data_IF_274357390441
#
_entry.id   IF_274357390441
#
_cell.length_a   1.000
_cell.length_b   1.000
_cell.length_c   1.000
_cell.angle_alpha   90.00
_cell.angle_beta   90.00
_cell.angle_gamma   90.00
#
_symmetry.space_group_name_H-M   'P 1'
#
loop_
_entity.id
_entity.type
_entity.pdbx_description
1 polymer ?
#
# COMPACT_ATOMS: atom_id res chain seq x y z
N UNK A 1 -63.27 42.62 -45.52
CA UNK A 1 -64.70 42.33 -44.74
C UNK A 1 -63.79 41.23 -43.26
N UNK A 2 -63.54 42.38 -42.42
CA UNK A 2 -63.07 42.52 -41.09
C UNK A 2 -64.42 42.37 -40.02
N UNK A 3 -64.43 41.63 -39.41
CA UNK A 3 -65.46 41.17 -38.20
C UNK A 3 -64.49 41.67 -37.00
N UNK A 4 -65.63 42.83 -36.26
CA UNK A 4 -65.13 42.95 -35.16
C UNK A 4 -65.63 42.44 -34.35
N UNK A 5 -64.75 41.84 -33.95
CA UNK A 5 -65.50 40.40 -32.41
C UNK A 5 -65.74 41.33 -31.12
N UNK A 6 -66.64 41.47 -30.49
CA UNK A 6 -67.15 42.13 -29.75
C UNK A 6 -66.38 41.46 -28.37
N UNK A 7 -64.97 42.18 -27.91
CA UNK A 7 -64.11 42.10 -26.83
C UNK A 7 -65.00 42.59 -25.75
N UNK A 8 -65.69 43.00 -25.25
CA UNK A 8 -66.75 43.70 -24.43
C UNK A 8 -67.37 43.06 -22.97
N UNK A 9 -67.24 41.15 -23.11
CA UNK A 9 -67.71 40.16 -22.42
C UNK A 9 -66.57 39.18 -21.85
N UNK A 10 -65.18 40.08 -21.47
CA UNK A 10 -64.52 38.98 -20.28
C UNK A 10 -64.75 39.25 -19.00
N UNK A 11 -65.38 39.19 -18.82
CA UNK A 11 -66.36 39.53 -17.46
C UNK A 11 -65.17 39.31 -16.50
N UNK A 12 -65.25 39.82 -15.29
CA UNK A 12 -64.18 40.05 -14.06
C UNK A 12 -64.16 38.55 -13.14
N UNK A 13 -65.73 37.44 -13.30
CA UNK A 13 -64.79 35.99 -13.64
C UNK A 13 -64.20 34.97 -14.05
N UNK A 14 -63.69 35.68 -15.16
CA UNK A 14 -62.45 35.17 -15.92
C UNK A 14 -61.31 35.24 -14.92
N UNK A 15 -60.83 36.72 -14.61
CA UNK A 15 -59.94 37.09 -14.07
C UNK A 15 -59.83 36.39 -13.16
N UNK A 16 -60.90 36.25 -11.83
CA UNK A 16 -61.04 36.02 -10.45
C UNK A 16 -60.67 34.28 -10.82
N UNK A 17 -61.13 33.03 -12.16
CA UNK A 17 -60.64 31.67 -12.02
C UNK A 17 -59.54 32.02 -12.10
N UNK A 18 -58.96 32.75 -13.18
CA UNK A 18 -57.45 32.66 -13.58
C UNK A 18 -56.29 32.76 -12.35
N UNK A 19 -56.97 33.71 -11.89
CA UNK A 19 -55.88 33.74 -10.28
C UNK A 19 -56.24 32.82 -9.13
N UNK A 20 -57.94 32.11 -9.50
CA UNK A 20 -57.53 30.96 -8.51
C UNK A 20 -56.56 30.31 -8.75
N UNK A 21 -56.70 29.55 -10.43
CA UNK A 21 -55.92 28.48 -10.87
C UNK A 21 -54.01 29.04 -10.73
N UNK A 22 -53.96 30.24 -10.73
CA UNK A 22 -52.77 30.83 -10.67
C UNK A 22 -52.20 30.27 -9.12
N UNK A 23 -52.87 30.54 -8.07
CA UNK A 23 -52.85 30.30 -6.76
C UNK A 23 -52.70 28.80 -6.36
N UNK A 24 -53.09 27.89 -7.00
CA UNK A 24 -53.23 26.41 -7.13
C UNK A 24 -51.57 26.34 -7.12
N UNK A 25 -50.95 26.34 -8.13
CA UNK A 25 -49.80 25.82 -9.10
C UNK A 25 -48.84 26.41 -8.19
N UNK A 26 -48.64 27.72 -7.75
CA UNK A 26 -47.71 28.49 -6.90
C UNK A 26 -47.51 27.56 -5.76
N UNK A 27 -48.38 27.34 -4.57
CA UNK A 27 -48.50 26.74 -4.33
C UNK A 27 -47.97 25.29 -4.38
N UNK A 28 -48.41 24.28 -5.39
CA UNK A 28 -48.41 23.02 -6.03
C UNK A 28 -46.46 22.55 -6.20
N UNK A 29 -46.05 24.23 -6.75
CA UNK A 29 -44.65 23.92 -6.97
C UNK A 29 -43.54 24.49 -6.09
N UNK A 30 -43.99 25.27 -4.93
CA UNK A 30 -43.44 25.10 -3.81
C UNK A 30 -42.92 24.10 -3.03
N UNK A 31 -44.01 23.23 -3.27
CA UNK A 31 -44.25 21.87 -2.39
C UNK A 31 -43.12 21.03 -3.30
N UNK A 32 -42.78 20.88 -4.50
CA UNK A 32 -41.85 20.79 -5.32
C UNK A 32 -41.08 20.93 -5.15
N UNK A 33 -40.64 21.96 -5.17
CA UNK A 33 -39.20 22.51 -4.96
C UNK A 33 -38.67 21.85 -3.54
N UNK A 34 -39.38 22.73 -2.54
CA UNK A 34 -38.69 22.11 -1.52
C UNK A 34 -38.29 20.41 -1.29
N UNK A 35 -39.19 19.50 -2.48
CA UNK A 35 -39.27 17.92 -1.98
C UNK A 35 -37.54 17.63 -2.96
N UNK A 36 -37.28 18.88 -4.06
CA UNK A 36 -36.08 18.90 -4.74
C UNK A 36 -35.02 19.32 -4.02
N UNK A 37 -34.90 19.92 -3.04
CA UNK A 37 -34.09 20.68 -2.53
C UNK A 37 -33.54 19.56 -1.62
N UNK A 38 -34.57 18.98 -1.22
CA UNK A 38 -34.58 17.89 0.21
C UNK A 38 -33.74 16.38 -0.73
N UNK A 39 -34.34 16.19 -1.73
CA UNK A 39 -33.44 14.85 -2.26
C UNK A 39 -31.62 15.52 -2.72
N UNK A 40 -31.73 16.65 -3.72
CA UNK A 40 -30.74 17.48 -4.17
C UNK A 40 -29.47 16.98 -2.60
N UNK A 41 -29.81 17.57 -1.46
CA UNK A 41 -29.01 17.58 -0.55
C UNK A 41 -28.87 16.37 0.12
N UNK A 42 -29.81 15.59 -0.18
CA UNK A 42 -29.70 13.88 -0.27
C UNK A 42 -28.38 13.18 -0.51
N UNK A 43 -28.45 13.32 -1.51
CA UNK A 43 -27.47 13.14 -3.02
C UNK A 43 -25.75 13.34 -3.07
N UNK A 44 -25.95 14.76 -2.12
CA UNK A 44 -24.94 15.49 -2.09
C UNK A 44 -24.38 15.19 -0.60
N UNK A 45 -24.86 15.18 -0.13
CA UNK A 45 -24.27 14.15 1.13
C UNK A 45 -23.88 12.80 1.16
N UNK A 46 -24.78 12.15 0.32
CA UNK A 46 -24.25 10.94 -0.07
C UNK A 46 -22.79 10.43 -0.23
N UNK A 47 -22.66 12.07 -1.60
CA UNK A 47 -21.44 12.11 -2.78
C UNK A 47 -20.24 11.99 -1.56
N UNK A 48 -20.70 13.39 -0.84
CA UNK A 48 -19.65 13.81 0.68
C UNK A 48 -18.74 12.80 1.70
N UNK A 49 -20.18 11.79 1.95
CA UNK A 49 -19.61 10.79 2.61
C UNK A 49 -18.51 9.49 2.19
N UNK A 50 -18.91 9.32 0.48
CA UNK A 50 -18.44 8.22 -0.35
C UNK A 50 -17.24 8.62 -0.84
N UNK A 51 -16.99 10.36 -0.95
CA UNK A 51 -15.34 10.80 -1.14
C UNK A 51 -14.45 10.77 0.23
N UNK A 52 -15.39 11.03 1.51
CA UNK A 52 -14.07 10.80 3.18
C UNK A 52 -14.16 9.19 3.34
N UNK A 53 -15.38 8.10 2.82
CA UNK A 53 -14.55 6.97 2.85
C UNK A 53 -13.63 6.35 1.88
N UNK A 54 -13.75 6.75 0.66
CA UNK A 54 -12.69 6.99 -0.33
C UNK A 54 -11.26 7.35 0.22
N UNK A 55 -11.28 8.61 0.49
CA UNK A 55 -10.14 9.28 1.25
C UNK A 55 -9.86 8.43 2.30
N UNK A 56 -10.26 7.65 3.04
CA UNK A 56 -9.98 6.78 4.20
C UNK A 56 -9.39 5.65 3.49
N UNK A 57 -10.09 5.51 2.95
CA UNK A 57 -10.00 3.55 2.29
C UNK A 57 -8.38 4.28 1.46
N UNK A 58 -8.20 5.07 0.74
CA UNK A 58 -6.79 5.32 -0.24
C UNK A 58 -5.85 5.93 0.64
N UNK A 59 -5.82 6.32 1.70
CA UNK A 59 -4.35 6.47 2.54
C UNK A 59 -4.57 5.76 3.65
N UNK A 60 -5.78 4.53 4.33
CA UNK A 60 -4.98 3.41 4.79
C UNK A 60 -4.61 2.64 3.86
N UNK A 61 -4.42 2.21 2.38
CA UNK A 61 -3.84 1.74 1.39
C UNK A 61 -2.65 2.21 1.05
N UNK A 62 -2.58 3.53 1.23
CA UNK A 62 -1.17 4.04 1.12
C UNK A 62 -0.03 3.43 1.95
N UNK A 63 1.25 3.08 1.16
CA UNK A 63 2.35 2.58 2.63
C UNK A 63 2.99 3.56 3.73
N UNK A 64 3.64 4.32 2.59
CA UNK A 64 3.75 5.68 3.58
C UNK A 64 3.07 6.10 4.74
N UNK A 65 1.54 6.30 4.50
CA UNK A 65 0.79 6.65 5.34
C UNK A 65 0.54 6.05 6.31
N UNK A 66 0.67 4.65 6.33
CA UNK A 66 0.48 3.85 7.19
C UNK A 66 1.42 3.39 8.23
N UNK A 67 2.78 3.88 7.67
CA UNK A 67 3.86 3.53 8.12
C UNK A 67 4.15 4.98 8.90
N UNK A 68 3.51 5.99 8.44
CA UNK A 68 3.35 7.15 9.62
C UNK A 68 2.57 6.92 10.43
N UNK A 69 1.27 6.33 10.15
CA UNK A 69 0.11 6.02 11.45
C UNK A 69 0.78 4.87 12.17
N UNK A 70 1.31 3.81 12.08
CA UNK A 70 2.06 2.70 13.14
C UNK A 70 3.00 3.16 13.60
N UNK A 71 4.12 4.17 13.15
CA UNK A 71 5.05 4.68 13.88
C UNK A 71 4.93 6.36 14.76
N UNK A 72 3.97 6.93 14.51
CA UNK A 72 3.18 8.18 14.60
C UNK A 72 3.43 8.08 16.54
N UNK A 73 3.84 8.91 17.42
CA UNK A 73 3.49 8.77 18.81
C UNK A 73 2.06 8.77 19.72
N UNK A 74 0.89 9.38 19.50
CA UNK A 74 -0.18 9.49 19.13
C UNK A 74 -1.08 7.70 19.18
N UNK A 75 -0.21 6.70 18.41
CA UNK A 75 -0.75 5.17 18.05
C UNK A 75 0.58 5.04 19.21
N UNK A 76 1.43 5.26 19.78
CA UNK A 76 2.09 3.94 20.38
C UNK A 76 1.26 3.03 21.55
N UNK A 77 0.31 3.45 22.42
CA UNK A 77 -0.20 2.59 22.60
C UNK A 77 -1.38 1.51 21.73
N UNK A 78 -1.69 2.07 21.00
CA UNK A 78 -2.92 1.11 19.90
C UNK A 78 -2.17 0.42 18.76
N UNK A 79 -0.93 1.10 18.71
CA UNK A 79 -0.56 0.54 17.64
C UNK A 79 1.45 -0.11 17.44
N UNK A 80 1.80 0.26 19.17
CA UNK A 80 2.99 0.12 19.23
C UNK A 80 3.75 -1.21 18.89
N UNK A 81 2.61 -2.48 19.06
CA UNK A 81 3.27 -3.74 18.76
C UNK A 81 3.29 -4.10 17.19
N UNK A 82 2.72 -3.23 16.16
CA UNK A 82 3.31 -3.65 14.91
C UNK A 82 4.62 -3.12 14.56
N UNK A 83 4.84 -2.19 15.25
CA UNK A 83 6.53 -1.45 15.23
C UNK A 83 7.44 -2.37 14.77
N UNK A 84 8.74 -2.71 14.31
CA UNK A 84 9.32 -3.64 14.09
C UNK A 84 10.53 -3.59 15.55
N UNK A 85 10.22 -2.39 15.94
CA UNK A 85 11.31 -2.35 17.34
C UNK A 85 10.64 -2.95 18.55
N UNK A 86 9.31 -3.30 18.45
CA UNK A 86 8.44 -4.23 19.40
C UNK A 86 9.07 -5.71 19.90
N UNK A 87 9.27 -5.75 21.09
CA UNK A 87 10.67 -6.86 21.45
C UNK A 87 9.79 -8.22 21.27
N UNK A 88 8.43 -8.38 21.21
CA UNK A 88 6.96 -9.63 21.70
C UNK A 88 5.96 -9.21 20.56
N UNK A 89 6.25 -9.01 19.25
CA UNK A 89 5.14 -8.40 18.51
C UNK A 89 3.81 -8.31 19.48
N UNK A 90 2.32 -8.09 18.02
CA UNK A 90 0.92 -8.40 18.65
C UNK A 90 0.16 -9.53 18.79
N UNK A 91 -0.75 -9.43 19.87
CA UNK A 91 -1.14 -10.53 20.12
C UNK A 91 -2.04 -10.87 19.33
N UNK A 92 -2.93 -11.77 19.24
CA UNK A 92 -3.73 -12.55 18.46
C UNK A 92 -5.51 -12.09 18.35
N UNK A 93 -6.07 -11.35 17.67
CA UNK A 93 -6.98 -10.68 17.68
C UNK A 93 -6.98 -9.52 18.41
N UNK A 94 -6.06 -9.14 18.79
CA UNK A 94 -5.81 -7.26 19.18
C UNK A 94 -6.44 -6.99 18.23
N UNK A 95 -7.54 -5.68 19.18
CA UNK A 95 -8.26 -4.95 18.47
C UNK A 95 -7.94 -3.62 18.73
N UNK A 96 -7.62 -2.53 18.38
CA UNK A 96 -7.42 -1.05 18.59
C UNK A 96 -7.96 -0.08 17.95
N UNK A 97 -8.37 1.33 18.47
CA UNK A 97 -8.84 2.24 17.29
C UNK A 97 -7.27 3.29 17.30
N UNK A 98 -7.46 3.82 16.26
CA UNK A 98 -6.06 4.65 15.96
C UNK A 98 -6.54 5.79 14.92
N UNK A 99 -5.26 6.85 15.45
CA UNK A 99 -5.32 8.04 14.18
C UNK A 99 -4.58 7.52 13.09
N UNK A 100 -5.21 8.09 11.96
CA UNK A 100 -5.18 7.97 10.62
C UNK A 100 -4.38 9.10 9.79
N UNK A 101 -2.40 8.86 9.47
CA UNK A 101 -1.83 9.73 9.08
C UNK A 101 -1.67 9.60 7.56
N UNK A 102 -1.21 10.94 6.86
CA UNK A 102 -1.31 10.90 5.39
C UNK A 102 -0.03 10.32 5.17
N UNK A 103 0.85 10.21 3.77
CA UNK A 103 2.27 9.98 3.62
C UNK A 103 3.49 11.39 4.12
N UNK A 104 2.53 12.39 4.07
CA UNK A 104 3.35 13.87 4.83
C UNK A 104 3.22 13.69 6.47
N UNK A 105 2.70 12.54 6.90
CA UNK A 105 2.69 12.68 8.18
C UNK A 105 1.74 13.70 8.89
N UNK A 106 0.69 14.51 8.23
CA UNK A 106 -0.44 15.32 8.59
C UNK A 106 -1.54 14.43 8.95
N UNK A 107 -2.38 14.51 10.10
CA UNK A 107 -3.45 13.72 10.54
C UNK A 107 -4.52 13.92 9.49
N UNK A 108 -4.82 12.83 9.03
CA UNK A 108 -6.47 12.63 7.70
C UNK A 108 -7.03 12.46 8.76
N UNK A 109 -7.58 11.76 10.11
CA UNK A 109 -8.36 11.31 10.89
C UNK A 109 -7.88 11.31 12.04
N UNK A 110 -8.94 11.61 13.27
CA UNK A 110 -8.40 11.22 15.08
C UNK A 110 -9.18 10.52 15.34
N UNK A 111 -9.38 9.04 14.79
CA UNK A 111 -9.85 8.23 15.62
C UNK A 111 -9.57 7.36 16.77
N UNK A 112 -8.90 8.13 17.59
CA UNK A 112 -8.74 8.48 18.63
C UNK A 112 -9.60 9.41 19.67
N UNK A 113 -10.29 10.51 18.86
CA UNK A 113 -10.94 11.66 19.08
C UNK A 113 -12.51 11.20 19.35
N UNK A 114 -13.24 11.00 20.28
CA UNK A 114 -14.42 10.49 20.13
C UNK A 114 -15.34 11.85 19.69
N UNK A 115 -15.09 12.67 19.92
CA UNK A 115 -15.51 13.99 19.01
C UNK A 115 -15.37 14.41 17.79
N UNK A 116 -14.07 13.52 17.01
CA UNK A 116 -14.22 13.95 15.83
C UNK A 116 -15.35 13.39 14.35
N UNK A 117 -15.56 14.36 13.66
CA UNK A 117 -16.18 13.45 12.64
C UNK A 117 -16.33 14.23 11.50
N UNK A 118 -17.81 15.06 10.76
CA UNK A 118 -17.50 15.33 9.34
C UNK A 118 -19.05 15.88 9.50
N UNK A 119 -18.73 16.73 8.63
CA UNK A 119 -20.07 18.11 8.44
C UNK A 119 -21.13 17.29 7.22
N UNK A 120 -22.21 17.74 6.68
CA UNK A 120 -23.17 17.50 5.52
C UNK A 120 -22.20 17.62 4.22
N UNK A 121 -21.30 18.36 4.32
CA UNK A 121 -20.28 18.20 3.12
C UNK A 121 -19.52 17.74 3.12
N UNK A 122 -19.04 16.75 4.09
CA UNK A 122 -17.73 15.79 4.08
C UNK A 122 -16.53 16.62 4.62
N UNK A 123 -16.42 17.91 5.43
CA UNK A 123 -15.36 18.55 5.96
C UNK A 123 -15.46 18.06 7.07
N UNK A 124 -14.01 18.07 7.85
CA UNK A 124 -14.01 17.67 9.19
C UNK A 124 -14.44 18.71 10.46
N UNK A 125 -14.79 17.99 11.48
CA UNK A 125 -15.82 18.75 12.46
C UNK A 125 -15.05 18.02 13.78
N UNK A 126 -15.21 19.04 14.88
CA UNK A 126 -15.10 18.00 16.31
C UNK A 126 -16.17 18.54 17.24
N UNK A 127 -17.15 18.78 16.89
CA UNK A 127 -18.26 18.36 17.61
C UNK A 127 -19.46 17.21 17.57
N UNK A 128 -18.70 15.71 17.16
CA UNK A 128 -19.50 14.74 17.08
C UNK A 128 -20.02 14.63 18.24
N UNK A 129 -21.23 13.81 18.49
CA UNK A 129 -21.78 13.48 19.78
C UNK A 129 -22.15 12.32 19.65
N UNK A 130 -21.21 11.66 20.28
CA UNK A 130 -21.40 9.83 19.87
C UNK A 130 -21.91 8.56 20.71
N UNK A 131 -22.81 9.51 21.33
CA UNK A 131 -23.67 8.75 22.44
C UNK A 131 -25.02 7.60 21.27
N UNK A 132 -24.95 6.66 21.36
CA UNK A 132 -26.10 6.51 20.43
C UNK A 132 -27.28 5.83 21.52
N UNK A 133 -26.98 5.90 22.63
CA UNK A 133 -28.22 5.43 23.96
C UNK A 133 -28.74 6.99 23.94
N UNK A 134 -28.16 8.01 24.25
CA UNK A 134 -28.58 9.56 23.88
C UNK A 134 -28.93 9.97 23.25
N UNK A 135 -29.99 9.92 22.13
CA UNK A 135 -30.60 10.71 20.74
C UNK A 135 -30.58 11.96 21.11
N UNK A 136 -30.76 12.44 21.99
CA UNK A 136 -30.95 13.99 22.23
C UNK A 136 -29.68 14.70 22.17
N UNK A 137 -28.49 14.12 22.29
CA UNK A 137 -27.39 14.54 22.13
C UNK A 137 -26.63 14.57 21.28
N UNK A 138 -27.13 14.64 19.70
CA UNK A 138 -26.79 14.66 18.42
C UNK A 138 -26.15 16.49 18.02
N UNK A 139 -25.74 16.03 16.98
CA UNK A 139 -24.90 17.92 16.10
C UNK A 139 -25.45 18.14 14.76
N UNK A 140 -26.44 18.32 14.60
CA UNK A 140 -26.68 18.89 12.79
C UNK A 140 -25.27 19.32 11.99
N UNK A 141 -24.56 20.31 12.43
CA UNK A 141 -23.54 20.56 12.22
C UNK A 141 -22.18 19.45 11.86
N UNK A 142 -22.07 18.78 12.53
CA UNK A 142 -21.16 17.44 12.63
C UNK A 142 -21.92 15.60 13.25
N UNK A 143 -22.73 15.90 12.24
CA UNK A 143 -23.62 14.59 12.12
C UNK A 143 -22.47 12.88 12.11
N UNK A 144 -21.71 13.15 11.41
CA UNK A 144 -20.59 11.72 11.17
C UNK A 144 -19.83 11.57 11.63
N UNK A 145 -19.20 10.66 11.93
CA UNK A 145 -17.97 9.93 12.79
C UNK A 145 -17.81 8.61 12.09
N UNK A 146 -16.64 8.10 11.68
CA UNK A 146 -15.68 6.45 11.43
C UNK A 146 -15.25 6.20 12.80
N UNK A 147 -15.43 5.18 13.21
CA UNK A 147 -15.33 4.47 13.64
C UNK A 147 -14.10 3.48 13.41
N UNK A 148 -12.59 4.26 13.51
CA UNK A 148 -12.09 3.22 12.94
C UNK A 148 -10.94 2.02 13.54
N UNK A 149 -11.04 1.33 13.60
CA UNK A 149 -10.29 -0.16 13.95
C UNK A 149 -9.41 -0.69 13.54
N UNK A 150 -8.58 -1.44 14.27
CA UNK A 150 -7.45 -2.12 13.48
C UNK A 150 -7.60 -3.69 14.12
N UNK A 151 -7.76 -4.98 13.39
CA UNK A 151 -7.89 -6.38 14.39
C UNK A 151 -6.39 -7.00 13.65
N UNK A 152 -5.14 -7.42 14.33
CA UNK A 152 -4.42 -8.24 14.39
C UNK A 152 -5.14 -9.78 14.60
N UNK A 153 -4.59 -10.39 13.49
CA UNK A 153 -5.00 -12.01 13.29
C UNK A 153 -3.89 -12.62 12.90
N UNK A 154 -3.02 -13.34 14.06
CA UNK A 154 -2.36 -14.40 13.65
C UNK A 154 -2.67 -15.95 13.32
N UNK A 155 -1.34 -16.80 12.98
CA UNK A 155 -1.64 -18.28 12.37
C UNK A 155 -2.20 -18.47 14.26
N UNK A 156 -2.98 -20.07 13.69
CA UNK A 156 -2.99 -20.68 15.76
C UNK A 156 -1.94 -21.09 15.80
N UNK A 157 -1.52 -20.61 17.37
CA UNK A 157 -0.72 -21.53 17.91
C UNK A 157 0.63 -20.02 17.85
N UNK A 158 0.64 -18.95 17.39
CA UNK A 158 1.51 -18.13 17.20
C UNK A 158 1.40 -16.61 18.06
N UNK A 159 1.35 -17.05 19.22
CA UNK A 159 1.16 -15.74 19.92
C UNK A 159 2.50 -15.08 20.84
N UNK A 160 2.56 -14.21 21.31
CA UNK A 160 2.70 -12.63 20.06
C UNK A 160 3.21 -13.30 18.94
N UNK A 161 2.59 -12.32 17.85
CA UNK A 161 3.11 -12.74 16.11
C UNK A 161 3.54 -11.06 15.96
N UNK A 162 4.74 -11.57 15.22
CA UNK A 162 5.62 -10.16 15.04
C UNK A 162 5.22 -9.17 13.74
N UNK A 163 4.32 -10.39 12.78
CA UNK A 163 3.66 -9.85 11.88
C UNK A 163 2.62 -10.27 11.26
N UNK A 164 1.54 -9.68 12.08
CA UNK A 164 -0.45 -10.80 12.18
C UNK A 164 -0.58 -9.76 11.09
N UNK A 165 -1.81 -10.64 10.26
CA UNK A 165 -2.97 -10.41 9.19
C UNK A 165 -3.59 -8.78 10.19
N UNK A 166 -3.86 -7.81 9.42
CA UNK A 166 -4.45 -6.36 9.64
C UNK A 166 -5.59 -6.31 9.05
N UNK A 167 -6.31 -6.62 9.24
CA UNK A 167 -7.89 -5.99 9.14
C UNK A 167 -8.39 -4.80 9.83
N UNK A 168 -8.47 -3.41 8.59
CA UNK A 168 -8.39 -2.30 9.22
C UNK A 168 -10.42 -2.29 8.88
N UNK A 169 -10.84 -1.39 10.24
CA UNK A 169 -12.35 -1.50 10.30
C UNK A 169 -12.61 -0.03 10.27
N UNK A 170 -13.74 0.73 9.20
CA UNK A 170 -14.19 1.94 9.32
C UNK A 170 -15.69 1.88 9.66
N UNK A 171 -16.34 2.24 10.50
CA UNK A 171 -17.83 1.83 10.85
C UNK A 171 -18.39 3.51 10.82
N UNK A 172 -19.10 3.49 10.12
CA UNK A 172 -19.73 4.76 9.81
C UNK A 172 -20.88 5.23 11.15
N UNK A 173 -20.84 5.91 12.03
CA UNK A 173 -21.88 6.64 12.73
C UNK A 173 -22.35 8.12 12.35
N UNK A 174 -23.87 8.10 13.03
CA UNK A 174 -24.20 8.34 12.46
C UNK A 174 -25.41 9.14 13.54
N UNK A 175 -25.28 10.57 13.84
CA UNK A 175 -25.92 11.34 14.95
C UNK A 175 -26.47 12.68 14.78
N UNK A 176 -27.19 13.51 14.40
CA UNK A 176 -27.91 14.47 13.78
C UNK A 176 -28.50 14.93 15.10
N UNK A 177 -28.72 16.08 15.69
CA UNK A 177 -29.44 16.63 16.51
C UNK A 177 -31.14 16.61 16.37
N UNK A 178 -31.94 17.48 15.05
CA UNK A 178 -32.48 17.16 14.52
C UNK A 178 -33.30 15.31 14.59
N UNK A 179 -34.17 15.45 15.36
CA UNK A 179 -34.83 13.78 15.45
C UNK A 179 -35.36 13.21 14.16
N UNK A 180 -35.61 14.08 13.62
CA UNK A 180 -36.06 14.36 11.99
C UNK A 180 -34.99 12.78 11.20
N UNK A 181 -34.89 11.46 11.87
CA UNK A 181 -33.81 10.82 11.17
C UNK A 181 -33.91 10.22 9.86
N UNK A 182 -35.55 10.55 9.62
CA UNK A 182 -35.67 10.28 8.36
C UNK A 182 -35.29 10.77 7.15
N UNK A 183 -34.63 12.22 7.52
CA UNK A 183 -33.88 12.92 6.47
C UNK A 183 -32.87 12.12 6.14
N UNK A 184 -31.94 11.31 6.59
CA UNK A 184 -30.72 10.44 6.45
C UNK A 184 -31.55 8.72 6.33
N UNK A 185 -32.66 8.73 4.98
CA UNK A 185 -32.92 7.11 4.71
C UNK A 185 -31.18 6.86 3.83
N UNK A 186 -30.24 6.39 4.92
CA UNK A 186 -29.27 5.91 4.22
C UNK A 186 -28.98 4.86 4.89
N UNK A 187 -28.58 3.51 4.76
CA UNK A 187 -28.09 2.55 5.29
C UNK A 187 -26.81 2.96 5.77
N UNK A 188 -26.08 3.15 7.30
CA UNK A 188 -24.47 3.43 7.24
C UNK A 188 -23.80 2.28 6.99
N UNK A 189 -24.39 0.88 6.88
CA UNK A 189 -23.50 -0.09 6.46
C UNK A 189 -22.88 -0.07 5.09
N UNK A 190 -23.70 0.11 4.06
CA UNK A 190 -22.98 0.70 2.84
C UNK A 190 -21.99 1.87 2.76
N UNK A 191 -21.30 2.46 3.57
CA UNK A 191 -20.38 3.65 3.79
C UNK A 191 -18.92 3.02 4.88
N UNK A 192 -19.66 1.84 5.82
CA UNK A 192 -18.83 1.24 6.42
C UNK A 192 -17.52 0.14 5.66
N UNK A 193 -16.60 -0.15 6.14
CA UNK A 193 -15.73 -1.23 5.28
C UNK A 193 -14.78 -1.85 5.83
N UNK A 194 -14.07 -2.70 5.55
CA UNK A 194 -13.26 -3.56 6.03
C UNK A 194 -12.63 -3.74 4.66
N UNK A 195 -10.66 -3.30 5.53
CA UNK A 195 -9.82 -3.41 4.58
C UNK A 195 -8.98 -4.46 5.37
N UNK A 196 -8.29 -5.73 4.01
CA UNK A 196 -7.79 -6.26 4.45
C UNK A 196 -6.31 -5.89 4.50
N UNK A 197 -5.27 -5.14 5.27
CA UNK A 197 -3.89 -5.10 4.99
C UNK A 197 -2.81 -6.19 4.99
N UNK A 198 -3.15 -7.06 4.17
CA UNK A 198 -2.52 -8.15 4.45
C UNK A 198 -1.30 -8.29 4.48
N UNK A 199 -0.52 -9.08 5.08
CA UNK A 199 0.99 -9.23 5.56
C UNK A 199 1.81 -8.79 3.88
N UNK A 200 1.66 -9.17 2.44
CA UNK A 200 1.92 -9.35 1.79
C UNK A 200 1.78 -8.10 0.83
N UNK A 201 0.48 -7.08 1.73
CA UNK A 201 0.93 -5.66 0.83
C UNK A 201 1.74 -4.48 1.51
N UNK A 202 2.24 -4.94 2.65
CA UNK A 202 2.76 -3.94 3.40
C UNK A 202 4.31 -4.19 3.80
N UNK A 203 4.66 -5.32 4.02
CA UNK A 203 6.05 -6.04 3.62
C UNK A 203 6.58 -6.02 2.51
N UNK A 204 6.96 -5.00 1.88
CA UNK A 204 8.36 -5.19 0.88
C UNK A 204 9.37 -5.72 1.60
N UNK A 205 9.74 -6.54 1.96
CA UNK A 205 10.74 -7.13 2.87
C UNK A 205 12.12 -7.00 2.21
N UNK A 206 12.41 -5.84 1.78
CA UNK A 206 13.65 -5.83 0.66
C UNK A 206 14.83 -6.76 1.47
N UNK A 207 15.15 -7.48 0.82
CA UNK A 207 16.70 -8.12 0.65
C UNK A 207 17.81 -6.87 0.41
N UNK A 208 19.58 -7.36 0.24
CA UNK A 208 20.25 -7.01 -0.44
C UNK A 208 21.05 -8.49 -0.10
N UNK A 209 21.93 -8.87 -0.85
CA UNK A 209 23.41 -9.28 -0.69
C UNK A 209 24.10 -9.06 -1.98
N UNK A 210 25.29 -9.44 -1.68
CA UNK A 210 26.15 -9.38 -2.52
C UNK A 210 27.68 -9.50 -2.39
N UNK A 211 28.53 -9.60 -3.46
CA UNK A 211 30.04 -9.22 -3.18
C UNK A 211 30.62 -7.49 -2.82
N UNK A 212 30.99 -7.62 -1.90
CA UNK A 212 31.62 -6.38 -1.82
C UNK A 212 33.75 -6.88 -1.45
N UNK A 213 34.16 -6.17 -2.12
CA UNK A 213 35.78 -5.99 -1.85
C UNK A 213 36.44 -5.19 -2.10
N UNK A 214 37.69 -4.64 -1.48
CA UNK A 214 38.57 -3.66 -1.64
C UNK A 214 38.94 -3.19 -3.10
N UNK A 215 39.07 -2.16 -3.56
CA UNK A 215 39.60 -2.22 -4.83
C UNK A 215 40.70 -2.94 -5.18
N UNK A 216 41.23 -3.43 -6.28
CA UNK A 216 41.93 -3.74 -6.85
C UNK A 216 42.19 -5.41 -7.10
N UNK A 217 40.99 -5.94 -5.90
CA UNK A 217 40.67 -7.32 -5.79
C UNK A 217 40.15 -7.68 -7.21
N UNK A 218 40.10 -8.89 -7.42
CA UNK A 218 39.38 -9.40 -8.60
C UNK A 218 37.78 -10.15 -8.21
N UNK A 219 36.96 -10.54 -8.87
CA UNK A 219 35.43 -11.26 -8.79
C UNK A 219 35.59 -12.73 -8.62
N UNK A 220 36.92 -13.00 -8.86
CA UNK A 220 37.03 -14.65 -8.81
C UNK A 220 37.44 -15.02 -9.98
N UNK A 221 38.04 -16.12 -10.37
CA UNK A 221 38.28 -16.62 -11.71
C UNK A 221 36.87 -17.39 -12.82
N UNK A 222 36.77 -17.06 -13.92
CA UNK A 222 35.83 -17.56 -14.54
C UNK A 222 35.80 -18.84 -14.86
N UNK A 223 34.58 -19.63 -14.94
CA UNK A 223 34.53 -20.81 -15.29
C UNK A 223 34.67 -20.85 -16.84
N UNK A 224 35.38 -21.80 -18.12
CA UNK A 224 35.14 -21.71 -19.32
C UNK A 224 34.15 -22.92 -19.70
N UNK A 225 34.37 -23.08 -20.84
CA UNK A 225 33.65 -24.66 -21.15
C UNK A 225 31.92 -24.52 -20.48
N UNK A 226 31.46 -25.67 -20.56
CA UNK A 226 30.94 -25.97 -19.75
C UNK A 226 30.53 -26.40 -18.17
N UNK A 227 31.13 -25.80 -17.77
CA UNK A 227 31.69 -25.56 -16.30
C UNK A 227 31.01 -24.19 -15.36
N UNK A 228 30.57 -24.48 -14.87
CA UNK A 228 29.90 -22.86 -13.63
C UNK A 228 30.78 -22.41 -12.37
N UNK A 229 31.40 -21.29 -12.29
CA UNK A 229 32.08 -20.60 -11.50
C UNK A 229 30.62 -20.41 -10.03
N UNK A 230 30.84 -20.72 -8.96
CA UNK A 230 30.16 -19.77 -7.95
C UNK A 230 31.09 -18.19 -7.74
N UNK A 231 30.16 -17.51 -7.97
CA UNK A 231 30.44 -16.02 -7.52
C UNK A 231 29.95 -15.48 -6.10
N UNK A 232 31.11 -14.93 -5.75
CA UNK A 232 31.19 -14.63 -4.08
C UNK A 232 30.30 -13.88 -3.98
N UNK A 233 29.79 -14.34 -2.73
CA UNK A 233 28.75 -13.45 -2.06
C UNK A 233 29.36 -13.62 -0.17
N UNK A 234 29.47 -12.49 -0.10
CA UNK A 234 30.08 -12.02 1.31
C UNK A 234 29.66 -11.28 2.40
N UNK A 235 28.67 -10.54 1.73
CA UNK A 235 28.08 -9.31 2.44
C UNK A 235 26.33 -9.10 2.36
N UNK A 236 26.16 -8.96 3.51
CA UNK A 236 24.48 -8.51 3.30
C UNK A 236 24.08 -7.25 3.78
N UNK A 237 23.96 -6.85 2.45
CA UNK A 237 24.04 -5.33 2.41
C UNK A 237 22.85 -4.20 3.66
N UNK A 238 21.64 -5.33 3.04
CA UNK A 238 20.33 -4.47 3.87
C UNK A 238 19.65 -6.35 3.77
N UNK A 239 18.70 -6.59 5.34
CA UNK A 239 17.59 -7.11 5.88
C UNK A 239 17.15 -7.22 6.85
N UNK A 240 16.33 -6.19 7.34
CA UNK A 240 16.01 -5.52 8.08
C UNK A 240 15.36 -6.82 8.75
N UNK A 241 14.31 -7.99 8.23
CA UNK A 241 13.40 -8.88 8.36
C UNK A 241 14.19 -9.84 8.56
N UNK A 242 15.64 -10.46 8.70
CA UNK A 242 16.79 -11.45 8.48
C UNK A 242 15.86 -12.24 7.93
N UNK A 243 15.39 -12.03 6.42
CA UNK A 243 15.29 -13.51 5.71
C UNK A 243 16.09 -13.93 5.09
N UNK A 244 17.27 -13.54 5.08
CA UNK A 244 18.48 -14.12 4.61
C UNK A 244 19.86 -14.52 5.58
N UNK A 245 20.74 -15.47 5.00
CA UNK A 245 21.56 -15.42 5.57
C UNK A 245 22.79 -15.73 4.74
N UNK A 246 24.30 -14.89 4.86
CA UNK A 246 24.72 -15.34 4.29
C UNK A 246 25.97 -16.17 4.07
N UNK A 247 26.13 -17.11 3.97
CA UNK A 247 27.24 -18.09 4.11
C UNK A 247 28.35 -18.02 3.21
N UNK A 248 29.39 -16.83 3.74
CA UNK A 248 30.61 -16.43 3.20
C UNK A 248 31.77 -17.75 2.86
N UNK A 249 31.91 -18.75 3.62
CA UNK A 249 32.36 -19.96 3.58
C UNK A 249 32.08 -20.59 2.33
N UNK A 250 31.06 -20.31 1.98
CA UNK A 250 30.66 -21.50 0.70
C UNK A 250 30.06 -20.78 -0.66
N UNK A 251 30.49 -19.21 -0.29
CA UNK A 251 29.77 -18.78 -1.52
C UNK A 251 28.39 -18.57 -1.74
N UNK A 252 27.51 -18.84 -0.53
CA UNK A 252 26.31 -19.04 -0.44
C UNK A 252 24.90 -18.55 0.34
N UNK A 253 23.95 -18.10 0.23
CA UNK A 253 23.17 -17.40 1.32
C UNK A 253 21.85 -18.06 1.42
N UNK A 254 21.23 -18.29 2.67
CA UNK A 254 20.16 -18.95 2.35
C UNK A 254 19.01 -17.77 2.89
N UNK A 255 17.77 -18.07 2.31
CA UNK A 255 16.18 -17.54 2.00
C UNK A 255 15.28 -18.20 3.13
N UNK A 256 14.55 -17.09 3.72
CA UNK A 256 13.50 -17.76 4.34
C UNK A 256 12.45 -18.85 3.90
N UNK A 257 11.67 -19.24 4.15
CA UNK A 257 10.44 -19.44 3.25
C UNK A 257 9.08 -18.24 2.42
N UNK A 258 8.81 -18.16 1.63
CA UNK A 258 8.53 -17.30 1.14
C UNK A 258 8.44 -16.77 -0.58
N UNK A 259 7.38 -15.90 -0.90
CA UNK A 259 7.66 -15.43 -2.64
C UNK A 259 8.92 -14.45 -2.89
N UNK A 260 9.83 -14.80 -3.39
CA UNK A 260 10.50 -13.85 -3.69
C UNK A 260 10.44 -13.18 -5.44
N UNK A 261 10.89 -11.89 -5.29
CA UNK A 261 11.24 -11.13 -6.53
C UNK A 261 12.46 -10.40 -6.49
N UNK A 262 13.47 -10.97 -7.20
CA UNK A 262 14.69 -10.51 -6.98
C UNK A 262 15.52 -9.99 -8.44
N UNK A 263 16.12 -8.68 -8.02
CA UNK A 263 16.82 -8.37 -9.53
C UNK A 263 18.66 -8.49 -9.22
N UNK A 264 19.00 -9.18 -9.79
CA UNK A 264 20.61 -9.56 -10.30
C UNK A 264 21.15 -9.21 -11.27
N UNK A 265 22.51 -8.31 -10.59
CA UNK A 265 23.01 -7.53 -11.69
C UNK A 265 24.69 -8.42 -10.89
N UNK A 266 25.11 -8.39 -11.93
CA UNK A 266 26.71 -9.16 -12.19
C UNK A 266 27.49 -8.43 -12.93
N UNK A 267 29.09 -8.78 -12.93
CA UNK A 267 29.76 -8.09 -13.92
C UNK A 267 30.88 -9.16 -14.43
N UNK A 268 31.65 -9.04 -15.54
CA UNK A 268 32.80 -9.94 -16.23
C UNK A 268 33.28 -9.27 -16.93
N UNK A 269 35.08 -9.49 -16.45
CA UNK A 269 35.98 -8.40 -17.49
C UNK A 269 36.66 -9.75 -18.07
N UNK A 270 36.84 -8.73 -19.34
CA UNK A 270 37.44 -9.46 -20.68
C UNK A 270 36.95 -10.61 -21.00
N UNK A 271 35.63 -10.92 -20.85
CA UNK A 271 35.15 -12.52 -21.32
C UNK A 271 34.44 -11.89 -23.06
N UNK A 272 34.54 -12.73 -23.90
CA UNK A 272 33.92 -12.66 -25.28
C UNK A 272 31.90 -12.66 -25.15
N UNK A 273 31.45 -13.84 -24.53
CA UNK A 273 30.42 -13.83 -23.65
C UNK A 273 30.42 -14.36 -22.53
N UNK A 274 29.04 -14.78 -22.18
CA UNK A 274 29.01 -15.06 -20.65
C UNK A 274 27.28 -15.02 -20.12
N UNK A 275 27.26 -16.19 -19.09
CA UNK A 275 26.22 -16.68 -18.89
C UNK A 275 26.34 -16.89 -17.40
N UNK A 276 24.76 -15.85 -16.43
CA UNK A 276 24.91 -16.10 -14.94
C UNK A 276 23.47 -17.22 -14.70
N UNK A 277 23.30 -17.69 -13.75
CA UNK A 277 22.04 -18.36 -13.07
C UNK A 277 21.89 -18.08 -11.79
N UNK A 278 21.02 -18.31 -10.97
CA UNK A 278 20.68 -18.26 -9.66
C UNK A 278 20.25 -20.05 -9.64
N UNK A 279 20.90 -20.50 -9.07
CA UNK A 279 20.70 -21.60 -8.22
C UNK A 279 19.96 -22.48 -6.64
N UNK A 280 19.39 -23.23 -6.60
CA UNK A 280 19.00 -23.07 -5.57
C UNK A 280 19.58 -24.86 -5.26
N UNK A 281 20.30 -24.80 -4.42
CA UNK A 281 21.02 -26.07 -3.67
C UNK A 281 20.24 -26.90 -2.96
N UNK A 282 19.30 -26.37 -2.27
CA UNK A 282 18.34 -27.33 -1.49
C UNK A 282 17.40 -28.70 -2.22
N UNK A 283 16.97 -27.37 -3.52
CA UNK A 283 16.13 -28.63 -4.44
C UNK A 283 16.97 -29.07 -5.88
N UNK A 284 17.97 -28.30 -6.12
CA UNK A 284 18.70 -28.95 -7.50
C UNK A 284 18.20 -28.10 -8.39
N UNK A 285 16.68 -26.80 -8.51
CA UNK A 285 16.55 -26.62 -9.39
C UNK A 285 17.08 -24.76 -9.47
N UNK A 286 17.05 -24.69 -10.97
CA UNK A 286 17.61 -23.05 -11.72
C UNK A 286 16.66 -22.33 -11.85
N UNK A 287 16.47 -20.97 -10.80
CA UNK A 287 14.97 -20.39 -10.88
C UNK A 287 15.47 -18.70 -11.67
N UNK A 288 16.67 -18.53 -12.16
CA UNK A 288 17.32 -17.79 -13.38
C UNK A 288 18.42 -18.09 -13.83
N UNK A 289 18.28 -17.39 -15.22
CA UNK A 289 19.12 -17.64 -16.34
C UNK A 289 19.19 -16.11 -16.99
N UNK A 290 20.42 -15.64 -16.80
CA UNK A 290 20.75 -14.75 -17.67
C UNK A 290 22.33 -14.67 -18.89
N UNK A 291 22.19 -13.90 -19.55
CA UNK A 291 23.54 -13.60 -20.65
C UNK A 291 23.91 -12.34 -20.85
N UNK A 292 25.20 -11.37 -21.09
CA UNK A 292 25.84 -10.66 -21.50
C UNK A 292 27.20 -10.98 -22.21
N UNK A 293 27.33 -10.58 -23.05
CA UNK A 293 28.60 -9.97 -23.76
C UNK A 293 29.95 -8.90 -23.74
N UNK A 294 31.15 -9.30 -23.98
CA UNK A 294 32.06 -8.49 -23.36
C UNK A 294 32.95 -8.05 -24.59
N UNK A 295 33.10 -7.05 -25.05
CA UNK A 295 34.35 -7.32 -26.11
C UNK A 295 35.98 -7.18 -25.13
N UNK A 296 36.75 -7.35 -26.04
CA UNK A 296 38.26 -7.75 -25.26
C UNK A 296 38.87 -6.40 -24.62
N UNK A 297 39.16 -6.96 -22.90
CA UNK A 297 39.46 -5.72 -22.36
C UNK A 297 38.46 -4.52 -21.63
N UNK A 298 37.11 -4.98 -22.20
CA UNK A 298 36.01 -4.06 -20.89
C UNK A 298 35.50 -4.98 -19.93
N UNK A 299 34.62 -4.10 -19.34
CA UNK A 299 33.55 -4.76 -18.37
C UNK A 299 32.46 -4.81 -19.01
N UNK A 300 31.91 -5.96 -18.96
CA UNK A 300 30.50 -5.51 -18.88
C UNK A 300 29.06 -6.34 -17.87
N UNK A 301 28.42 -5.78 -17.47
CA UNK A 301 27.41 -6.65 -16.43
C UNK A 301 26.71 -6.98 -17.31
N UNK A 302 25.51 -7.99 -16.40
CA UNK A 302 24.16 -8.46 -16.70
C UNK A 302 23.13 -8.59 -15.67
N UNK A 303 21.95 -8.25 -16.25
CA UNK A 303 20.95 -7.94 -15.10
C UNK A 303 19.90 -9.16 -15.56
N UNK A 304 19.28 -9.63 -14.45
CA UNK A 304 18.74 -10.81 -14.63
C UNK A 304 17.07 -10.15 -12.97
N UNK A 305 16.07 -10.47 -13.87
CA UNK A 305 15.04 -10.60 -13.03
C UNK A 305 14.49 -11.92 -12.95
N UNK A 306 13.94 -12.63 -11.52
CA UNK A 306 13.45 -13.93 -11.34
C UNK A 306 12.15 -13.51 -10.15
N UNK A 307 10.97 -14.56 -10.56
CA UNK A 307 10.83 -14.47 -9.15
C UNK A 307 10.13 -15.86 -8.90
N UNK A 308 10.11 -16.48 -8.00
CA UNK A 308 10.54 -17.85 -7.12
C UNK A 308 9.51 -18.15 -6.29
N UNK A 309 9.40 -19.23 -5.85
CA UNK A 309 8.45 -19.51 -4.08
C UNK A 309 9.15 -20.46 -3.61
N UNK A 310 9.49 -20.44 -2.05
CA UNK A 310 9.92 -21.51 -1.34
C UNK A 310 9.36 -21.95 -0.06
N UNK A 311 8.74 -23.26 0.20
CA UNK A 311 8.19 -22.99 1.33
C UNK A 311 9.06 -23.65 2.48
N UNK A 312 10.66 -23.79 2.25
CA UNK A 312 10.98 -23.96 3.68
C UNK A 312 12.35 -23.35 3.48
N UNK A 313 13.20 -23.15 4.39
CA UNK A 313 14.66 -22.23 4.40
C UNK A 313 15.47 -23.16 3.55
N UNK A 314 15.65 -22.13 2.00
CA UNK A 314 16.42 -22.75 1.18
C UNK A 314 17.87 -21.92 0.79
N UNK A 315 19.21 -23.33 0.19
CA UNK A 315 20.20 -22.42 0.00
C UNK A 315 20.00 -21.97 -1.52
N UNK A 316 21.01 -21.06 -1.98
CA UNK A 316 20.89 -20.45 -3.06
C UNK A 316 22.15 -19.90 -3.04
N UNK A 317 22.94 -20.35 -4.56
CA UNK A 317 24.10 -19.70 -5.14
C UNK A 317 23.61 -18.96 -6.67
N UNK A 318 24.58 -17.88 -6.74
CA UNK A 318 24.62 -17.44 -8.16
C UNK A 318 26.18 -17.73 -8.86
N UNK A 319 26.12 -18.20 -9.84
CA UNK A 319 26.82 -19.07 -10.64
C UNK A 319 27.10 -18.47 -11.87
N UNK A 320 28.16 -18.25 -12.81
CA UNK A 320 28.34 -17.90 -13.93
C UNK A 320 29.38 -18.50 -14.57
N UNK A 321 29.34 -18.30 -16.02
CA UNK A 321 30.13 -19.34 -17.36
C UNK A 321 30.10 -18.21 -17.83
N UNK A 322 31.60 -18.10 -18.44
CA UNK A 322 32.01 -17.24 -19.62
C UNK A 322 32.98 -18.17 -20.81
N UNK A 323 32.51 -17.76 -21.90
CA UNK A 323 32.85 -18.00 -23.57
C UNK A 323 34.45 -17.09 -23.17
N UNK A 324 35.83 -18.23 -23.18
CA UNK A 324 37.08 -17.71 -23.20
C UNK A 324 37.37 -16.93 -24.24
N UNK A 325 37.91 -15.39 -24.11
CA UNK A 325 38.53 -14.81 -25.02
C UNK A 325 40.02 -15.46 -25.25
N UNK A 326 40.27 -15.42 -26.98
CA UNK A 326 41.39 -16.00 -27.30
C UNK A 326 42.66 -15.06 -26.82
N UNK A 327 42.78 -14.14 -26.64
CA UNK A 327 43.62 -13.34 -26.60
C UNK A 327 44.09 -12.76 -25.04
N UNK A 328 44.32 -12.64 -24.15
CA UNK A 328 45.03 -12.45 -22.94
C UNK A 328 44.87 -12.73 -21.66
N UNK A 329 45.68 -13.10 -20.95
CA UNK A 329 45.82 -13.88 -19.50
C UNK A 329 44.93 -13.37 -18.27
N UNK A 330 44.31 -12.79 -18.44
CA UNK A 330 43.12 -12.61 -17.22
C UNK A 330 41.78 -11.79 -17.20
N UNK A 331 40.77 -13.13 -17.62
CA UNK A 331 39.18 -12.71 -17.82
C UNK A 331 38.94 -13.10 -16.22
N UNK A 332 38.03 -12.58 -15.37
CA UNK A 332 37.25 -12.54 -14.25
C UNK A 332 36.42 -11.89 -13.96
N UNK A 333 35.79 -12.64 -12.81
CA UNK A 333 34.32 -12.44 -12.74
C UNK A 333 34.12 -10.90 -12.47
N UNK A 334 34.72 -10.09 -12.56
CA UNK A 334 34.93 -8.56 -12.81
C UNK A 334 35.89 -7.90 -12.01
N UNK A 335 36.05 -6.52 -12.34
CA UNK A 335 37.26 -6.38 -11.63
C UNK A 335 36.63 -4.74 -11.27
N UNK A 336 36.77 -3.79 -9.84
CA UNK A 336 36.42 -3.16 -9.33
C UNK A 336 37.04 -2.01 -10.60
N UNK A 337 36.46 -0.63 -10.99
CA UNK A 337 36.77 0.00 -12.25
C UNK A 337 37.69 0.79 -10.93
N UNK A 338 38.55 1.26 -10.96
CA UNK A 338 39.41 1.85 -10.00
C UNK A 338 39.44 3.06 -9.96
N UNK A 339 38.79 4.01 -10.18
CA UNK A 339 38.40 5.24 -9.92
C UNK A 339 37.00 5.51 -8.98
N UNK A 340 36.31 4.27 -8.36
CA UNK A 340 35.62 4.78 -7.28
C UNK A 340 36.10 4.01 -5.64
N UNK A 341 36.63 5.20 -5.11
CA UNK A 341 36.94 4.27 -3.84
C UNK A 341 36.41 4.17 -3.13
N UNK A 342 35.03 3.89 -2.80
CA UNK A 342 34.43 2.94 -1.69
C UNK A 342 33.74 2.06 -2.59
N UNK A 343 34.24 0.94 -1.90
CA UNK A 343 34.16 -0.32 -1.99
C UNK A 343 33.33 -0.98 -3.23
N UNK A 344 33.82 -1.54 -4.16
CA UNK A 344 32.81 -1.81 -6.10
C UNK A 344 32.04 -3.13 -5.00
N UNK A 345 30.67 -3.12 -5.30
CA UNK A 345 29.91 -4.15 -5.62
C UNK A 345 30.21 -5.31 -6.86
N UNK A 346 30.95 -6.11 -6.89
CA UNK A 346 30.86 -6.79 -8.27
C UNK A 346 29.47 -7.98 -8.18
N UNK A 347 28.69 -7.74 -7.49
CA UNK A 347 27.35 -8.79 -7.69
C UNK A 347 26.35 -7.96 -6.33
N UNK A 348 25.64 -7.62 -7.35
CA UNK A 348 24.44 -7.41 -6.07
C UNK A 348 22.77 -8.27 -6.55
N UNK A 349 22.40 -8.72 -5.52
CA UNK A 349 20.76 -9.46 -5.69
C UNK A 349 20.22 -8.74 -4.81
N UNK A 350 19.14 -8.26 -5.11
CA UNK A 350 18.11 -7.28 -4.70
C UNK A 350 16.61 -8.09 -5.05
N UNK A 351 16.46 -8.27 -3.62
CA UNK A 351 15.05 -9.24 -3.53
C UNK A 351 13.84 -8.73 -2.31
N UNK A 352 12.79 -8.89 -3.12
CA UNK A 352 11.39 -8.40 -2.71
C UNK A 352 10.86 -9.40 -1.85
N UNK A 353 10.81 -10.09 -0.80
CA UNK A 353 10.16 -10.66 -0.37
C UNK A 353 8.41 -10.73 0.21
N UNK A 354 7.44 -11.41 -0.82
CA UNK A 354 6.25 -11.43 -0.36
C UNK A 354 5.58 -12.65 0.50
N UNK A 355 5.22 -12.48 1.75
CA UNK A 355 4.69 -14.13 2.05
C UNK A 355 4.04 -14.62 1.61
#
# INVERSE_FOLDING_TARGET
MRRFLNHRGFGLIEIMITLGIMGLITLGSAQLFKHVIKIQNRNSTKAAIAEVENQLRTTILNDTAWANSVNHAQNSASMGCLRETHPTGCAHNFTSAFNLFDGRNNQVYPGLTANAGYTMQGQRCNAYRGDPANPGSGNDNCPFHYQLSWTASCPPGVTPCKNPMITVSGLLLINPEDQSRTAFQFDPQNYSFDLLRGANNTRYEPLEVGHYSTSGTTGGACATGNSWARRIINHENYDLANNVTVNSANNSFQLQPGTYDCTIVAQSFDVNGWRMRLRNLTSGSINFAGSSYTPDGGTSSAMGKVRFSITAASRFVLEQQCERNGSTASFDMGRPHYYYSNGNSFTSISCIRSS
#
